data_IF_683893912198
#
_entry.id   IF_683893912198
#
_cell.length_a   1.000
_cell.length_b   1.000
_cell.length_c   1.000
_cell.angle_alpha   90.00
_cell.angle_beta   90.00
_cell.angle_gamma   90.00
#
_symmetry.space_group_name_H-M   'P 1'
#
loop_
_entity.id
_entity.type
_entity.pdbx_description
1 polymer ?
#
# COMPACT_ATOMS: atom_id res chain seq x y z
N UNK A 1 -2.13 22.32 -2.15
CA UNK A 1 -2.69 22.83 -1.23
C UNK A 1 -2.81 21.84 -0.32
N UNK A 2 -2.57 22.24 1.17
CA UNK A 2 -2.47 21.57 2.27
C UNK A 2 -4.19 21.31 2.61
N UNK A 3 -4.45 20.41 3.35
CA UNK A 3 -6.10 20.26 4.09
C UNK A 3 -6.09 20.54 4.97
N UNK A 4 -7.11 21.12 5.80
CA UNK A 4 -7.58 21.53 6.90
C UNK A 4 -7.71 20.57 8.31
N UNK A 5 -6.79 20.46 9.49
CA UNK A 5 -6.98 19.47 10.38
C UNK A 5 -7.77 19.44 10.93
N UNK A 6 -8.40 18.18 11.71
CA UNK A 6 -9.51 18.25 12.74
C UNK A 6 -9.87 19.43 13.22
N UNK A 7 -8.92 20.03 13.58
CA UNK A 7 -9.10 20.89 15.07
C UNK A 7 -9.21 22.37 14.29
N UNK A 8 -8.77 22.73 12.79
CA UNK A 8 -8.77 23.12 11.97
C UNK A 8 -10.57 23.94 11.56
N UNK A 9 -10.80 22.62 11.10
CA UNK A 9 -12.17 22.38 11.30
C UNK A 9 -12.78 22.47 11.93
N UNK A 10 -13.06 22.26 12.76
CA UNK A 10 -13.96 22.72 14.67
C UNK A 10 -13.93 24.34 14.62
N UNK A 11 -12.61 24.81 14.58
CA UNK A 11 -12.35 26.17 14.28
C UNK A 11 -13.79 26.85 13.37
N UNK A 12 -13.40 26.38 12.30
CA UNK A 12 -14.46 27.54 11.16
C UNK A 12 -15.23 27.28 11.71
N UNK A 13 -16.19 25.70 12.23
CA UNK A 13 -17.64 25.55 12.46
C UNK A 13 -18.00 26.78 13.54
N UNK A 14 -17.19 26.93 14.85
CA UNK A 14 -16.94 28.07 16.02
C UNK A 14 -16.98 29.27 15.51
N UNK A 15 -16.32 29.45 14.27
CA UNK A 15 -15.98 31.02 13.92
C UNK A 15 -17.40 30.92 13.08
N UNK A 16 -17.82 30.21 12.41
CA UNK A 16 -19.32 30.40 11.94
C UNK A 16 -20.78 30.72 12.55
N UNK A 17 -20.42 29.67 13.51
CA UNK A 17 -21.56 29.80 14.77
C UNK A 17 -21.68 31.11 15.71
N UNK A 18 -20.31 31.50 16.00
CA UNK A 18 -20.40 33.05 16.45
C UNK A 18 -21.24 34.31 15.30
N UNK A 19 -21.45 33.85 14.15
CA UNK A 19 -21.94 34.51 13.01
C UNK A 19 -22.79 34.28 12.36
N UNK A 20 -24.21 33.41 13.69
CA UNK A 20 -25.49 32.84 13.46
C UNK A 20 -25.89 34.14 14.16
N UNK A 21 -27.08 35.03 12.99
CA UNK A 21 -28.02 36.00 13.14
C UNK A 21 -29.34 35.38 14.44
N UNK A 22 -29.54 35.92 16.07
CA UNK A 22 -30.29 34.80 16.81
C UNK A 22 -31.65 34.61 16.28
N UNK A 23 -32.29 35.46 15.49
CA UNK A 23 -33.87 35.60 14.78
C UNK A 23 -33.66 36.29 13.52
N UNK A 24 -34.02 35.99 12.09
CA UNK A 24 -34.32 34.86 12.30
C UNK A 24 -32.72 33.76 12.20
N UNK A 25 -32.56 31.93 12.62
CA UNK A 25 -31.43 31.51 12.74
C UNK A 25 -31.16 31.51 11.94
N UNK A 26 -30.10 31.99 11.06
CA UNK A 26 -29.62 32.14 9.84
C UNK A 26 -27.94 32.70 10.04
N UNK A 27 -27.40 31.96 8.94
CA UNK A 27 -25.57 32.34 8.85
C UNK A 27 -25.65 33.67 8.14
N UNK A 28 -24.98 34.82 8.65
CA UNK A 28 -24.78 36.26 8.10
C UNK A 28 -24.34 36.07 6.72
N UNK A 29 -24.95 37.14 5.52
CA UNK A 29 -24.36 37.04 4.57
C UNK A 29 -23.24 37.25 4.76
N UNK A 30 -22.31 36.12 4.13
CA UNK A 30 -20.71 37.22 3.61
C UNK A 30 -20.13 36.48 4.93
N UNK A 31 -20.66 35.60 5.78
CA UNK A 31 -19.74 35.02 6.42
C UNK A 31 -18.88 34.25 6.46
N UNK A 32 -19.34 33.32 5.22
CA UNK A 32 -18.33 32.05 4.69
C UNK A 32 -17.29 32.95 4.18
N UNK A 33 -17.61 34.17 3.44
CA UNK A 33 -16.10 34.38 2.39
C UNK A 33 -15.13 35.06 3.79
N UNK A 34 -15.57 35.53 5.00
CA UNK A 34 -14.90 36.75 5.78
C UNK A 34 -14.09 35.42 6.45
N UNK A 35 -14.49 34.12 6.74
CA UNK A 35 -13.63 32.87 7.80
C UNK A 35 -13.48 32.80 6.78
N UNK A 36 -13.10 32.46 5.36
CA UNK A 36 -12.18 31.82 4.20
C UNK A 36 -11.01 32.99 4.43
N UNK A 37 -11.65 34.36 4.80
CA UNK A 37 -10.57 35.43 4.55
C UNK A 37 -9.47 34.92 5.75
N UNK A 38 -10.05 34.53 6.44
CA UNK A 38 -9.31 34.50 8.73
C UNK A 38 -8.62 33.15 7.96
N UNK A 39 -8.82 32.29 7.75
CA UNK A 39 -7.94 30.87 7.53
C UNK A 39 -7.27 31.03 6.09
N UNK A 40 -7.57 31.36 5.32
CA UNK A 40 -6.65 31.86 3.88
C UNK A 40 -7.01 30.75 3.15
N UNK A 41 -8.23 30.33 3.20
CA UNK A 41 -8.86 28.90 2.08
C UNK A 41 -9.70 29.40 0.96
N UNK A 42 -10.52 28.68 0.55
CA UNK A 42 -11.62 29.02 -1.07
C UNK A 42 -12.83 29.23 0.19
N UNK A 43 -13.67 29.59 -0.27
CA UNK A 43 -14.89 30.25 0.18
C UNK A 43 -15.55 29.06 0.12
N UNK A 44 -15.22 27.85 -1.03
CA UNK A 44 -15.95 26.36 -1.15
C UNK A 44 -15.58 25.63 0.11
N UNK A 45 -14.48 25.72 0.29
CA UNK A 45 -13.90 24.86 1.14
C UNK A 45 -14.56 24.70 2.74
N UNK A 46 -14.62 26.09 2.71
CA UNK A 46 -15.75 26.21 4.16
C UNK A 46 -16.75 26.14 3.81
N UNK A 47 -17.46 26.49 2.92
CA UNK A 47 -18.80 26.32 2.43
C UNK A 47 -19.42 24.65 2.71
N UNK A 48 -18.32 24.13 2.10
CA UNK A 48 -18.70 22.57 2.07
C UNK A 48 -18.34 21.87 3.18
N UNK A 49 -17.70 22.76 4.79
CA UNK A 49 -17.51 22.17 5.91
C UNK A 49 -18.81 22.61 6.52
N UNK A 50 -19.49 23.50 6.34
CA UNK A 50 -20.18 24.60 7.09
C UNK A 50 -21.75 23.24 6.45
N UNK A 51 -21.69 22.81 5.18
CA UNK A 51 -22.84 21.73 5.01
C UNK A 51 -22.83 20.66 5.29
N UNK A 52 -21.70 20.34 5.79
CA UNK A 52 -21.19 18.80 6.15
C UNK A 52 -21.25 18.64 7.65
N UNK A 53 -21.39 19.86 8.61
CA UNK A 53 -21.90 19.78 10.00
C UNK A 53 -23.08 19.68 10.42
N UNK A 54 -23.70 20.02 9.01
CA UNK A 54 -25.71 19.60 9.49
C UNK A 54 -26.39 20.28 10.74
N UNK A 55 -25.72 21.68 11.02
CA UNK A 55 -26.16 22.59 11.74
C UNK A 55 -28.11 23.01 11.51
N UNK A 56 -28.45 22.12 12.06
CA UNK A 56 -29.41 22.40 12.47
C UNK A 56 -30.25 23.57 12.85
N UNK A 57 -30.39 24.51 12.20
CA UNK A 57 -30.84 25.88 12.94
C UNK A 57 -32.38 26.06 13.02
N UNK A 58 -33.05 25.31 13.08
CA UNK A 58 -34.68 24.85 12.45
C UNK A 58 -35.57 24.99 13.94
N UNK A 59 -34.55 25.06 15.31
CA UNK A 59 -35.25 24.53 16.62
C UNK A 59 -34.91 25.37 17.82
N UNK A 60 -35.97 25.71 18.52
CA UNK A 60 -36.02 26.11 19.74
C UNK A 60 -34.71 25.78 20.46
N UNK A 61 -33.43 24.67 20.27
CA UNK A 61 -32.82 24.36 20.79
C UNK A 61 -31.82 25.48 21.33
N UNK A 62 -31.17 25.59 21.98
CA UNK A 62 -30.26 26.19 22.65
C UNK A 62 -29.14 26.38 21.89
N UNK A 63 -28.36 27.28 21.22
CA UNK A 63 -27.17 27.55 20.97
C UNK A 63 -25.61 26.49 21.26
N UNK A 64 -26.05 25.91 22.43
CA UNK A 64 -25.29 25.29 22.70
C UNK A 64 -25.33 23.69 22.81
N UNK A 65 -26.48 23.22 21.74
CA UNK A 65 -26.46 21.90 21.40
C UNK A 65 -26.50 21.69 19.93
N UNK A 66 -25.74 22.71 19.28
CA UNK A 66 -25.77 22.19 17.84
C UNK A 66 -25.07 20.68 17.70
N UNK A 67 -25.72 19.89 17.45
CA UNK A 67 -25.14 18.62 16.97
C UNK A 67 -24.10 18.77 16.04
N UNK A 68 -23.08 18.83 15.99
CA UNK A 68 -22.24 18.97 14.58
C UNK A 68 -21.74 17.45 14.55
N UNK A 69 -22.65 17.06 12.98
CA UNK A 69 -22.12 15.63 12.37
C UNK A 69 -20.38 16.01 11.62
N UNK A 70 -20.41 14.86 11.86
CA UNK A 70 -18.93 14.81 10.79
C UNK A 70 -17.67 15.44 10.23
N UNK A 71 -17.80 16.42 11.11
CA UNK A 71 -16.72 17.64 10.41
C UNK A 71 -15.14 17.20 10.05
N UNK A 72 -15.00 15.32 10.38
CA UNK A 72 -13.81 14.98 9.62
C UNK A 72 -13.42 15.28 8.37
N UNK A 73 -12.23 14.79 8.24
CA UNK A 73 -11.55 14.59 6.58
C UNK A 73 -12.19 13.16 6.38
N UNK A 74 -12.82 13.25 4.91
CA UNK A 74 -12.97 11.65 5.20
C UNK A 74 -11.81 11.20 4.40
N UNK A 75 -10.99 12.00 4.21
CA UNK A 75 -9.65 11.19 3.41
C UNK A 75 -8.78 10.62 4.44
N UNK A 76 -8.85 9.38 4.79
CA UNK A 76 -8.30 8.64 5.39
C UNK A 76 -7.18 7.62 4.87
N UNK A 77 -6.03 8.46 5.70
CA UNK A 77 -4.73 7.18 4.94
C UNK A 77 -4.48 7.72 3.40
N UNK A 78 -4.02 6.41 2.96
CA UNK A 78 -4.02 7.05 1.39
C UNK A 78 -4.71 6.37 0.29
N UNK A 79 -5.37 7.61 0.18
CA UNK A 79 -6.73 7.54 -0.85
C UNK A 79 -6.46 7.65 -2.11
N UNK A 80 -5.34 7.57 -2.78
CA UNK A 80 -4.90 7.45 -4.21
C UNK A 80 -5.33 6.16 -4.37
N UNK A 81 -4.84 5.45 -6.09
CA UNK A 81 -4.96 4.53 -6.38
C UNK A 81 -4.71 3.16 -5.83
N UNK A 82 -5.83 2.57 -5.46
CA UNK A 82 -5.48 1.06 -4.83
C UNK A 82 -4.49 0.22 -5.05
N UNK A 83 -4.02 -0.41 -4.43
CA UNK A 83 -2.74 -1.89 -5.46
C UNK A 83 -4.35 -2.69 -6.07
N UNK A 84 -3.48 -3.37 -6.99
CA UNK A 84 -4.33 -4.02 -7.94
C UNK A 84 -4.01 -5.81 -7.54
N UNK A 85 -2.89 -5.54 -7.37
CA UNK A 85 -2.98 -7.42 -6.87
C UNK A 85 -2.40 -7.54 -5.19
N UNK A 86 -3.51 -7.79 -4.83
CA UNK A 86 -2.99 -7.75 -3.05
C UNK A 86 -2.50 -9.03 -3.04
N UNK A 87 -2.75 -10.00 -3.69
CA UNK A 87 -2.27 -11.22 -3.77
C UNK A 87 -0.99 -11.95 -4.03
N UNK A 88 -0.26 -10.92 -4.58
CA UNK A 88 0.96 -10.97 -4.63
C UNK A 88 2.42 -11.78 -4.14
N UNK A 89 2.01 -12.06 -2.69
CA UNK A 89 3.07 -12.76 -2.12
C UNK A 89 2.40 -14.02 -2.36
N UNK A 90 1.47 -14.76 -2.59
CA UNK A 90 0.97 -15.96 -2.60
C UNK A 90 1.28 -16.32 -3.84
N UNK A 91 0.91 -15.70 -5.36
CA UNK A 91 1.69 -15.70 -6.43
C UNK A 91 3.00 -16.09 -7.03
N UNK A 92 3.93 -15.31 -6.17
CA UNK A 92 5.04 -15.52 -6.14
C UNK A 92 5.31 -16.50 -5.38
N UNK A 93 5.23 -17.25 -4.55
CA UNK A 93 5.05 -18.32 -4.03
C UNK A 93 4.82 -19.78 -4.83
N UNK A 94 3.83 -19.77 -5.83
CA UNK A 94 3.51 -20.87 -6.85
C UNK A 94 4.41 -20.72 -7.59
N UNK A 95 5.31 -19.92 -8.08
CA UNK A 95 6.65 -20.10 -9.19
C UNK A 95 7.82 -20.72 -8.30
N UNK A 96 8.30 -21.55 -9.55
CA UNK A 96 9.64 -22.47 -8.81
C UNK A 96 10.56 -21.69 -7.98
N UNK A 97 11.12 -22.05 -7.12
CA UNK A 97 12.40 -20.86 -6.49
C UNK A 97 13.50 -20.99 -7.62
N UNK A 98 13.75 -22.14 -8.61
CA UNK A 98 14.09 -22.38 -9.75
C UNK A 98 14.13 -20.86 -10.82
N UNK A 99 12.78 -21.04 -10.86
CA UNK A 99 12.29 -19.85 -11.89
C UNK A 99 12.09 -18.64 -11.19
N UNK A 100 12.34 -18.13 -10.55
CA UNK A 100 12.77 -16.62 -9.63
C UNK A 100 13.48 -15.57 -10.11
N UNK A 101 14.27 -16.29 -11.44
CA UNK A 101 15.20 -15.66 -11.70
C UNK A 101 15.37 -13.56 -11.44
N UNK A 102 14.48 -13.55 -12.06
CA UNK A 102 14.32 -11.46 -12.76
C UNK A 102 13.02 -11.52 -12.44
N UNK A 103 12.78 -10.16 -11.93
CA UNK A 103 11.24 -9.66 -11.63
C UNK A 103 10.45 -9.62 -12.89
N UNK A 104 11.05 -9.66 -14.26
CA UNK A 104 10.72 -10.04 -15.59
C UNK A 104 9.87 -11.16 -15.86
N UNK A 105 10.93 -12.28 -15.37
CA UNK A 105 10.25 -13.34 -15.85
C UNK A 105 9.35 -13.87 -14.77
N UNK A 106 9.65 -13.44 -13.77
CA UNK A 106 8.51 -13.81 -12.55
C UNK A 106 6.72 -13.16 -12.73
N UNK A 107 7.36 -11.30 -13.47
CA UNK A 107 5.69 -10.86 -13.50
C UNK A 107 5.42 -11.67 -15.02
N UNK A 108 5.88 -12.19 -15.80
CA UNK A 108 5.47 -13.29 -17.05
C UNK A 108 4.66 -14.48 -16.50
N UNK A 109 5.71 -14.93 -15.71
CA UNK A 109 5.02 -16.50 -15.29
C UNK A 109 3.40 -15.85 -13.91
N UNK A 110 3.95 -15.24 -13.50
CA UNK A 110 2.56 -14.65 -12.76
C UNK A 110 1.12 -14.41 -13.49
N UNK A 111 1.82 -13.95 -14.55
CA UNK A 111 0.65 -12.58 -15.80
C UNK A 111 0.47 -11.51 -15.19
N UNK A 112 1.53 -10.53 -14.52
CA UNK A 112 1.90 -9.45 -14.29
C UNK A 112 2.62 -8.73 -15.16
N UNK A 113 1.99 -7.27 -15.79
CA UNK A 113 2.93 -6.35 -15.98
C UNK A 113 3.98 -6.03 -15.52
N UNK A 114 5.31 -6.31 -15.98
CA UNK A 114 6.68 -6.22 -15.24
C UNK A 114 7.05 -4.81 -14.68
N UNK A 115 6.39 -3.96 -15.30
CA UNK A 115 6.35 -2.78 -14.37
C UNK A 115 5.94 -2.38 -13.52
N UNK A 116 4.29 -3.23 -12.78
CA UNK A 116 4.12 -2.86 -12.16
C UNK A 116 4.12 -3.72 -10.69
N UNK A 117 5.30 -5.27 -11.37
CA UNK A 117 6.00 -5.27 -10.55
C UNK A 117 6.93 -5.45 -9.90
N UNK A 118 7.92 -4.09 -10.76
CA UNK A 118 8.96 -3.31 -10.38
C UNK A 118 8.70 -2.05 -9.40
N UNK A 119 7.29 -1.57 -10.08
CA UNK A 119 7.27 -0.28 -9.12
C UNK A 119 6.51 -0.92 -7.68
N UNK A 120 6.05 -1.75 -7.76
CA UNK A 120 5.68 -2.69 -6.13
C UNK A 120 7.15 -3.15 -5.55
N UNK A 121 7.88 -3.36 -6.32
CA UNK A 121 9.45 -4.08 -5.45
C UNK A 121 9.84 -2.35 -5.03
N UNK A 122 9.94 -1.36 -6.21
CA UNK A 122 10.54 -0.15 -5.34
C UNK A 122 9.51 0.72 -4.18
N UNK A 123 8.89 0.39 -4.04
CA UNK A 123 7.62 0.48 -2.86
C UNK A 123 8.01 0.20 -1.51
N UNK A 124 8.56 -1.33 -1.74
CA UNK A 124 9.03 -1.94 -0.55
C UNK A 124 7.49 -2.81 -0.11
N UNK A 125 6.62 -2.94 -1.24
CA UNK A 125 5.37 -4.18 -0.77
C UNK A 125 5.82 -5.46 -0.95
N UNK A 126 6.66 -5.86 -1.65
CA UNK A 126 7.20 -7.03 -1.62
C UNK A 126 8.58 -6.82 -0.39
N UNK A 127 8.35 -8.15 0.34
CA UNK A 127 9.86 -8.23 1.08
C UNK A 127 11.14 -8.89 0.10
N UNK A 128 12.15 -8.47 0.41
CA UNK A 128 13.29 -8.90 -0.22
C UNK A 128 13.47 -10.49 -0.25
N UNK A 129 12.32 -11.41 -0.53
CA UNK A 129 12.44 -12.67 -1.12
C UNK A 129 13.46 -12.73 -2.30
N UNK A 130 13.14 -12.32 -3.53
CA UNK A 130 14.45 -11.86 -4.50
C UNK A 130 16.10 -12.08 -3.53
N UNK A 131 16.52 -11.41 -2.76
CA UNK A 131 17.60 -11.43 -3.11
C UNK A 131 18.24 -12.39 -1.81
N UNK A 132 17.11 -12.80 -0.81
CA UNK A 132 17.22 -14.21 -0.40
C UNK A 132 17.16 -15.35 -0.85
N UNK A 133 16.09 -15.57 -1.89
CA UNK A 133 16.11 -16.46 -2.53
C UNK A 133 17.20 -16.85 -3.89
N UNK A 134 17.79 -15.48 -4.23
CA UNK A 134 18.74 -15.39 -5.29
C UNK A 134 20.33 -15.75 -4.30
N UNK A 135 20.55 -15.77 -3.21
CA UNK A 135 21.52 -16.50 -2.47
C UNK A 135 21.23 -17.91 -2.51
N UNK A 136 20.29 -18.42 -2.00
CA UNK A 136 19.97 -19.76 -2.00
C UNK A 136 19.94 -20.53 -2.73
N UNK A 137 19.24 -20.04 -3.75
CA UNK A 137 20.06 -20.59 -5.63
C UNK A 137 21.14 -20.78 -6.02
N UNK A 138 22.13 -19.69 -5.24
CA UNK A 138 23.38 -20.25 -5.67
C UNK A 138 24.32 -21.01 -5.20
N UNK A 139 23.49 -21.31 -3.92
CA UNK A 139 24.34 -22.35 -2.75
C UNK A 139 24.10 -23.84 -3.03
N UNK A 140 22.50 -24.10 -3.31
CA UNK A 140 22.03 -25.24 -3.99
C UNK A 140 22.73 -25.57 -5.48
N UNK A 141 22.53 -24.94 -6.30
CA UNK A 141 23.82 -25.08 -7.68
C UNK A 141 24.89 -25.26 -6.86
N UNK A 142 26.02 -24.88 -6.31
CA UNK A 142 26.98 -25.10 -6.03
C UNK A 142 27.01 -26.65 -5.07
N UNK A 143 26.12 -26.84 -4.19
CA UNK A 143 25.85 -28.17 -3.82
C UNK A 143 25.30 -29.56 -4.87
N UNK A 144 24.79 -29.17 -5.88
CA UNK A 144 24.03 -30.05 -6.84
C UNK A 144 25.40 -30.17 -7.61
N UNK A 145 26.96 -29.46 -7.87
CA UNK A 145 27.51 -29.57 -9.04
C UNK A 145 28.65 -30.75 -8.12
N UNK A 146 28.87 -30.07 -6.40
CA UNK A 146 29.85 -30.94 -5.87
C UNK A 146 29.01 -32.59 -5.60
N UNK A 147 27.58 -32.73 -5.57
CA UNK A 147 27.18 -34.22 -5.85
C UNK A 147 27.42 -35.40 -6.89
N UNK A 148 27.37 -34.14 -8.18
CA UNK A 148 28.00 -34.71 -9.85
C UNK A 148 29.32 -35.25 -9.63
N UNK A 149 30.37 -34.15 -8.92
CA UNK A 149 31.37 -34.65 -9.40
C UNK A 149 31.92 -35.95 -8.24
N UNK A 150 31.19 -35.90 -7.23
CA UNK A 150 30.93 -37.24 -6.09
C UNK A 150 30.59 -38.43 -7.39
N UNK A 151 29.78 -38.22 -7.89
CA UNK A 151 28.62 -39.29 -8.76
C UNK A 151 29.58 -39.88 -9.68
N UNK A 152 30.03 -38.89 -10.37
CA UNK A 152 31.61 -38.99 -11.73
C UNK A 152 32.47 -39.76 -11.14
N UNK A 153 33.24 -39.62 -9.73
CA UNK A 153 34.33 -40.49 -8.97
C UNK A 153 33.59 -41.61 -8.47
N UNK A 154 32.92 -42.10 -7.85
CA UNK A 154 32.06 -43.38 -8.26
C UNK A 154 31.50 -43.83 -9.05
N UNK A 155 31.35 -43.62 -10.36
CA UNK A 155 30.71 -44.16 -11.21
C UNK A 155 32.59 -44.42 -11.72
N UNK A 156 33.79 -43.79 -11.93
CA UNK A 156 35.44 -44.18 -12.57
C UNK A 156 35.70 -45.00 -11.32
N UNK A 157 35.50 -45.29 -10.18
CA UNK A 157 35.87 -46.25 -9.26
C UNK A 157 35.29 -47.34 -9.75
N UNK A 158 33.37 -47.78 -9.97
CA UNK A 158 33.18 -49.15 -10.38
C UNK A 158 33.46 -49.64 -12.05
N UNK A 159 34.52 -48.99 -12.33
CA UNK A 159 35.42 -49.33 -13.46
C UNK A 159 36.26 -50.36 -13.17
N UNK A 160 36.49 -49.98 -11.95
CA UNK A 160 38.22 -50.90 -11.69
C UNK A 160 37.89 -52.28 -11.04
N UNK A 161 36.90 -52.61 -10.70
CA UNK A 161 36.28 -53.65 -10.08
C UNK A 161 36.00 -54.89 -10.84
N UNK A 162 36.05 -54.74 -12.10
CA UNK A 162 35.15 -55.61 -13.78
C UNK A 162 36.69 -56.37 -14.39
N UNK A 163 38.10 -56.47 -13.47
CA UNK A 163 38.95 -56.89 -14.10
C UNK A 163 39.77 -57.88 -13.46
N UNK A 164 39.23 -59.46 -12.64
CA UNK A 164 39.94 -60.53 -12.03
C UNK A 164 38.68 -61.66 -12.43
N UNK A 165 39.19 -62.24 -13.81
CA UNK A 165 38.61 -62.98 -13.62
C UNK A 165 38.88 -64.29 -15.17
N UNK A 166 39.73 -64.48 -15.79
CA UNK A 166 40.09 -65.42 -16.43
C UNK A 166 41.08 -65.78 -16.41
N UNK A 167 41.77 -66.90 -16.07
CA UNK A 167 42.75 -67.42 -16.85
C UNK A 167 43.10 -68.94 -15.27
N UNK A 168 42.16 -69.66 -16.25
CA UNK A 168 41.69 -71.44 -15.89
C UNK A 168 41.61 -72.40 -17.04
N UNK A 169 42.98 -72.80 -17.37
CA UNK A 169 42.81 -74.16 -18.47
C UNK A 169 44.62 -74.96 -17.74
#
# INVERSE_FOLDING_TARGET
MKYLTSDQRRAVVDHLLLRVVQKPCKLQRGAIKDVARSFGRNRHTISEIWRRADVSLDGDLPMREIVCEDILSQKKGRVGRKQKYTDLPARIRAVPAAQRTTLMYVAHAIGIPPSTLKDYYKRGLLVKYLDSVMRELSLQTANDLEMSEIFTALDSLDCEISCEDEEGV
#
